data_IF_901438860948
#
_entry.id   IF_901438860948
#
_cell.length_a   1.000
_cell.length_b   1.000
_cell.length_c   1.000
_cell.angle_alpha   90.00
_cell.angle_beta   90.00
_cell.angle_gamma   90.00
#
_symmetry.space_group_name_H-M   'P 1'
#
loop_
_entity.id
_entity.type
_entity.pdbx_description
1 polymer ?
#
# COMPACT_ATOMS: atom_id res chain seq x y z
N UNK A 1 -15.85 -11.61 20.94
CA UNK A 1 -16.88 -10.00 20.38
C UNK A 1 -17.06 -9.30 21.32
N UNK A 2 -17.31 -9.38 22.87
CA UNK A 2 -17.77 -8.29 23.69
C UNK A 2 -16.60 -7.06 23.84
N UNK A 3 -15.08 -7.30 23.58
CA UNK A 3 -14.36 -6.05 23.85
C UNK A 3 -14.31 -5.31 22.45
N UNK A 4 -14.90 -6.47 20.96
CA UNK A 4 -14.97 -5.41 19.87
C UNK A 4 -15.91 -4.37 19.49
N UNK A 5 -16.98 -4.89 20.20
CA UNK A 5 -18.06 -4.62 20.27
C UNK A 5 -18.51 -2.88 21.34
N UNK A 6 -17.42 -2.96 22.13
CA UNK A 6 -16.96 -1.92 22.90
C UNK A 6 -16.27 -1.20 22.93
N UNK A 7 -15.21 -1.28 21.48
CA UNK A 7 -14.21 0.03 20.69
C UNK A 7 -14.99 0.58 19.59
N UNK A 8 -16.16 -0.81 19.18
CA UNK A 8 -17.26 0.13 18.02
C UNK A 8 -18.43 0.70 18.41
N UNK A 9 -18.90 1.11 19.59
CA UNK A 9 -19.86 1.52 19.92
C UNK A 9 -21.24 0.66 19.36
N UNK A 10 -21.08 -0.38 18.95
CA UNK A 10 -22.02 -1.35 18.25
C UNK A 10 -23.07 -1.69 19.57
N UNK A 11 -24.26 -1.88 19.40
CA UNK A 11 -24.94 -2.67 20.02
C UNK A 11 -24.53 -4.35 20.31
N UNK A 12 -24.29 -5.14 21.21
CA UNK A 12 -23.71 -6.32 21.08
C UNK A 12 -25.14 -7.55 20.00
N UNK A 13 -26.53 -6.95 19.92
CA UNK A 13 -27.67 -7.63 19.58
C UNK A 13 -27.35 -7.06 17.86
N UNK A 14 -26.84 -6.25 17.96
CA UNK A 14 -26.41 -6.28 16.18
C UNK A 14 -25.77 -6.73 15.65
N UNK A 15 -24.48 -6.94 16.02
CA UNK A 15 -22.91 -7.41 15.90
C UNK A 15 -23.33 -9.02 16.25
N UNK A 16 -24.34 -9.17 16.27
CA UNK A 16 -24.62 -10.85 17.06
C UNK A 16 -25.58 -11.40 15.15
N UNK A 17 -26.43 -10.77 14.97
CA UNK A 17 -27.11 -10.34 14.13
C UNK A 17 -27.28 -11.38 12.87
N UNK A 18 -27.75 -11.88 12.68
CA UNK A 18 -27.80 -12.94 11.43
C UNK A 18 -27.29 -12.68 10.03
N UNK A 19 -26.37 -13.22 9.28
CA UNK A 19 -25.76 -12.63 7.83
C UNK A 19 -26.69 -12.05 6.80
N UNK A 20 -28.30 -13.83 7.41
CA UNK A 20 -28.89 -13.58 6.46
C UNK A 20 -30.49 -12.34 6.97
N UNK A 21 -30.18 -11.63 7.59
CA UNK A 21 -30.94 -10.44 8.29
C UNK A 21 -30.48 -9.67 7.95
N UNK A 22 -28.96 -9.12 7.53
CA UNK A 22 -28.22 -8.30 7.08
C UNK A 22 -28.72 -8.14 5.29
N UNK A 23 -29.11 -8.79 4.65
CA UNK A 23 -28.76 -8.52 3.48
C UNK A 23 -30.10 -7.90 3.25
N UNK A 24 -30.48 -7.61 1.87
CA UNK A 24 -31.83 -6.90 1.08
C UNK A 24 -32.52 -8.71 0.82
N UNK A 25 -33.94 -8.44 1.21
CA UNK A 25 -33.88 -9.98 0.91
C UNK A 25 -34.20 -10.56 -0.42
N UNK A 26 -34.39 -9.45 -1.46
CA UNK A 26 -34.58 -9.71 -3.13
C UNK A 26 -33.06 -9.81 -3.19
N UNK A 27 -31.55 -9.38 -2.74
CA UNK A 27 -30.33 -9.71 -2.91
C UNK A 27 -30.12 -11.06 -2.09
N UNK A 28 -30.68 -11.63 -1.35
CA UNK A 28 -30.60 -12.97 -0.65
C UNK A 28 -31.04 -14.21 -1.57
N UNK A 29 -32.38 -13.60 -1.82
CA UNK A 29 -32.51 -14.58 -2.72
C UNK A 29 -31.90 -14.34 -4.11
N UNK A 30 -32.03 -13.92 -4.86
CA UNK A 30 -31.00 -14.03 -6.06
C UNK A 30 -29.69 -14.35 -5.63
N UNK A 31 -29.10 -14.25 -4.80
CA UNK A 31 -27.33 -14.73 -4.49
C UNK A 31 -27.97 -16.15 -4.10
N UNK A 32 -29.31 -16.61 -3.49
CA UNK A 32 -29.40 -18.12 -2.78
C UNK A 32 -29.55 -18.77 -4.38
N UNK A 33 -30.33 -18.57 -5.18
CA UNK A 33 -30.73 -19.04 -6.83
C UNK A 33 -29.25 -19.30 -7.52
N UNK A 34 -28.73 -17.85 -7.57
CA UNK A 34 -27.78 -17.58 -8.67
C UNK A 34 -25.96 -18.21 -8.15
N UNK A 35 -26.21 -17.93 -7.15
CA UNK A 35 -24.19 -18.24 -6.49
C UNK A 35 -24.14 -19.22 -6.07
N UNK A 36 -25.17 -19.64 -4.78
CA UNK A 36 -24.89 -21.11 -4.32
C UNK A 36 -26.13 -22.23 -4.50
N UNK A 37 -26.76 -21.75 -5.80
CA UNK A 37 -27.51 -22.65 -6.42
C UNK A 37 -28.48 -23.43 -5.25
N UNK A 38 -29.01 -22.56 -4.37
CA UNK A 38 -30.19 -23.40 -3.34
C UNK A 38 -31.09 -22.69 -3.20
N UNK A 39 -31.65 -22.82 -1.94
CA UNK A 39 -32.85 -22.16 -1.74
C UNK A 39 -32.66 -21.07 -0.78
N UNK A 40 -33.60 -20.09 -0.15
CA UNK A 40 -33.16 -19.11 1.04
C UNK A 40 -32.85 -20.07 1.91
N UNK A 41 -34.01 -21.06 2.08
CA UNK A 41 -34.00 -22.12 3.48
C UNK A 41 -32.69 -22.41 3.70
N UNK A 42 -32.41 -23.19 2.81
CA UNK A 42 -31.22 -24.21 2.68
C UNK A 42 -29.71 -23.51 3.01
N UNK A 43 -29.79 -22.13 2.74
CA UNK A 43 -28.86 -21.04 2.49
C UNK A 43 -28.03 -21.30 4.15
N UNK A 44 -26.90 -21.42 4.27
CA UNK A 44 -26.23 -21.73 5.66
C UNK A 44 -25.49 -20.24 6.39
N UNK A 45 -25.93 -19.38 7.11
CA UNK A 45 -24.64 -18.27 7.41
C UNK A 45 -23.17 -18.55 6.99
N UNK A 46 -22.94 -19.83 7.01
CA UNK A 46 -21.47 -19.98 6.70
C UNK A 46 -20.81 -19.59 5.44
N UNK A 47 -21.90 -19.98 4.43
CA UNK A 47 -22.01 -20.06 3.14
C UNK A 47 -21.85 -18.40 2.34
N UNK A 48 -23.33 -17.53 3.31
CA UNK A 48 -23.04 -16.47 2.73
C UNK A 48 -21.82 -15.69 3.25
N UNK A 49 -21.21 -16.52 4.66
CA UNK A 49 -20.04 -15.30 4.88
C UNK A 49 -18.85 -16.02 4.04
N UNK A 50 -18.57 -17.08 3.68
CA UNK A 50 -17.93 -17.68 2.35
C UNK A 50 -17.80 -16.83 0.93
N UNK A 51 -19.36 -16.96 1.08
CA UNK A 51 -19.00 -15.83 -0.45
C UNK A 51 -18.96 -14.54 -0.60
N UNK A 52 -18.98 -13.66 0.76
CA UNK A 52 -18.65 -12.72 0.63
C UNK A 52 -17.05 -12.37 0.69
N UNK A 53 -15.98 -13.26 1.34
CA UNK A 53 -15.24 -13.79 1.60
C UNK A 53 -14.24 -13.64 0.18
N UNK A 54 -15.06 -14.89 -0.78
CA UNK A 54 -14.41 -14.68 -1.85
C UNK A 54 -14.57 -14.02 -2.61
N UNK A 55 -15.69 -13.58 -3.02
CA UNK A 55 -16.17 -11.71 -3.94
C UNK A 55 -15.02 -11.11 -3.40
N UNK A 56 -14.64 -10.47 -2.36
CA UNK A 56 -14.10 -9.70 -1.60
C UNK A 56 -12.82 -9.84 -1.95
N UNK A 57 -12.38 -11.18 -1.97
CA UNK A 57 -10.96 -11.84 -2.18
C UNK A 57 -10.79 -11.80 -3.95
N UNK A 58 -11.71 -11.95 -4.13
CA UNK A 58 -11.86 -11.90 -5.84
C UNK A 58 -11.45 -11.01 -6.54
N UNK A 59 -12.38 -9.87 -5.92
CA UNK A 59 -12.10 -8.07 -6.67
C UNK A 59 -10.72 -7.64 -5.99
N UNK A 60 -10.19 -8.64 -5.07
CA UNK A 60 -9.12 -7.50 -4.64
C UNK A 60 -7.74 -8.95 -5.67
N UNK A 61 -7.87 -9.57 -5.63
CA UNK A 61 -7.02 -10.50 -6.47
C UNK A 61 -7.18 -10.16 -7.86
N UNK A 62 -8.09 -10.12 -8.72
CA UNK A 62 -7.96 -9.68 -10.31
C UNK A 62 -7.59 -8.03 -10.57
N UNK A 63 -7.46 -7.39 -9.47
CA UNK A 63 -7.20 -5.58 -9.46
C UNK A 63 -5.71 -5.80 -8.59
N UNK A 64 -4.63 -5.61 -9.71
CA UNK A 64 -3.48 -5.70 -9.16
C UNK A 64 -2.81 -3.97 -9.17
N UNK A 65 -3.18 -3.56 -8.13
CA UNK A 65 -2.84 -1.97 -8.76
C UNK A 65 -1.19 -1.62 -9.05
N UNK A 66 -1.64 -0.53 -9.82
CA UNK A 66 0.05 -0.08 -10.45
C UNK A 66 0.87 0.56 -9.14
N UNK A 67 1.31 -0.51 -8.46
CA UNK A 67 2.17 0.22 -7.40
C UNK A 67 3.16 0.70 -7.56
N UNK A 68 4.03 0.86 -8.53
CA UNK A 68 4.79 1.64 -9.00
C UNK A 68 4.49 2.75 -9.13
N UNK A 69 3.60 3.03 -10.10
CA UNK A 69 2.93 4.74 -10.27
C UNK A 69 1.84 4.71 -8.74
N UNK A 70 1.75 4.20 -8.24
CA UNK A 70 0.84 4.82 -6.75
C UNK A 70 2.12 5.35 -5.82
N UNK A 71 2.94 4.47 -6.04
CA UNK A 71 3.95 5.08 -4.73
C UNK A 71 5.16 6.21 -5.60
N UNK A 72 5.42 6.58 -6.37
CA UNK A 72 5.86 7.65 -6.78
C UNK A 72 5.44 8.31 -6.77
N UNK A 73 3.84 8.68 -6.90
CA UNK A 73 2.51 10.23 -6.99
C UNK A 73 3.22 10.27 -5.01
N UNK A 74 2.92 9.17 -4.46
CA UNK A 74 2.17 9.45 -3.01
C UNK A 74 3.03 9.73 -1.57
N UNK A 75 4.62 8.58 -1.94
CA UNK A 75 5.92 8.58 -1.03
C UNK A 75 6.55 9.25 -1.66
N UNK A 76 7.24 9.97 -1.22
CA UNK A 76 8.29 10.88 -0.98
C UNK A 76 8.93 11.37 0.12
N UNK A 77 10.39 10.90 0.42
CA UNK A 77 11.16 11.65 1.16
C UNK A 77 11.26 13.16 1.72
N UNK A 78 10.96 13.54 2.49
CA UNK A 78 11.24 15.11 3.48
C UNK A 78 12.30 15.32 3.57
N UNK A 79 12.74 16.04 2.32
CA UNK A 79 14.36 17.19 2.31
C UNK A 79 14.49 17.89 2.81
N UNK A 80 13.30 18.32 3.54
CA UNK A 80 13.50 19.23 4.31
C UNK A 80 13.35 19.44 6.10
N UNK A 81 13.59 18.10 5.88
CA UNK A 81 13.82 17.33 8.14
C UNK A 81 15.84 17.58 7.87
N UNK A 82 16.16 17.94 8.45
CA UNK A 82 17.49 17.88 8.88
C UNK A 82 17.87 16.91 9.42
N UNK A 83 17.65 16.47 10.13
CA UNK A 83 17.61 14.70 10.93
C UNK A 83 17.66 13.49 10.31
N UNK A 84 18.50 12.96 9.81
CA UNK A 84 18.70 11.75 8.80
C UNK A 84 17.65 10.57 9.46
N UNK A 85 17.97 10.51 10.74
CA UNK A 85 16.94 9.31 11.46
C UNK A 85 15.66 9.71 11.78
N UNK A 86 15.31 11.06 12.15
CA UNK A 86 13.56 11.03 12.23
C UNK A 86 13.40 11.38 10.51
N UNK A 87 14.22 11.98 9.95
CA UNK A 87 13.64 11.59 8.27
C UNK A 87 13.28 10.07 7.90
N UNK A 88 14.40 9.47 7.67
CA UNK A 88 13.80 7.92 7.74
C UNK A 88 12.91 7.17 8.03
N UNK A 89 12.65 7.83 9.63
CA UNK A 89 11.76 6.67 10.32
C UNK A 89 10.10 7.49 9.86
N UNK A 90 10.04 9.06 9.41
CA UNK A 90 9.42 9.76 8.86
C UNK A 90 8.70 8.61 7.19
N UNK A 91 9.89 8.41 6.77
CA UNK A 91 9.63 7.52 5.32
C UNK A 91 8.69 6.29 5.38
N UNK A 92 9.25 5.90 6.64
CA UNK A 92 8.90 4.27 6.56
C UNK A 92 7.46 4.51 7.10
N UNK A 93 7.31 5.73 8.09
CA UNK A 93 6.22 5.82 8.84
C UNK A 93 4.73 6.07 7.17
N UNK A 94 5.26 6.89 6.52
CA UNK A 94 4.53 7.42 5.59
C UNK A 94 3.94 6.46 4.56
N UNK A 95 5.22 5.24 4.21
CA UNK A 95 4.87 3.93 3.47
C UNK A 95 3.80 2.82 3.91
N UNK A 96 4.16 2.75 5.46
CA UNK A 96 3.20 2.22 6.43
C UNK A 96 1.85 2.54 6.19
N UNK A 97 1.61 3.83 6.88
CA UNK A 97 -0.43 4.62 6.28
C UNK A 97 -0.26 4.46 5.14
N UNK A 98 0.29 4.69 4.04
CA UNK A 98 -0.18 4.17 2.66
C UNK A 98 -0.92 2.73 2.27
N UNK A 99 0.16 2.00 3.00
CA UNK A 99 -0.32 0.32 2.72
C UNK A 99 -1.76 0.14 3.40
N UNK A 100 -1.89 0.83 4.65
CA UNK A 100 -3.19 0.52 5.31
C UNK A 100 -4.36 1.54 4.36
N UNK A 101 -3.82 2.44 4.44
CA UNK A 101 -5.39 3.82 3.73
C UNK A 101 -5.61 2.77 2.57
N UNK A 102 -4.64 2.38 1.51
CA UNK A 102 -5.30 1.69 0.35
C UNK A 102 -5.54 0.00 0.38
N UNK A 103 -5.34 -0.59 1.64
CA UNK A 103 -5.28 -1.91 1.86
C UNK A 103 -4.39 -2.70 0.54
N UNK A 104 -3.74 -2.24 0.77
CA UNK A 104 -2.16 -3.12 0.40
C UNK A 104 -1.41 -4.07 1.09
N UNK A 105 -1.97 -3.80 1.88
CA UNK A 105 -1.53 -5.25 3.25
C UNK A 105 -1.25 -6.51 2.72
N UNK A 106 -2.21 -7.00 2.26
CA UNK A 106 -2.24 -8.36 1.17
C UNK A 106 -1.08 -8.91 0.10
N UNK A 107 -1.09 -7.65 -0.56
CA UNK A 107 0.77 -7.31 -1.30
C UNK A 107 2.12 -7.03 -0.83
N UNK A 108 1.60 -6.08 0.73
CA UNK A 108 3.09 -5.49 0.73
C UNK A 108 3.28 -5.96 2.07
N UNK A 109 2.53 -6.18 3.18
CA UNK A 109 2.79 -6.76 4.30
C UNK A 109 3.07 -7.99 4.64
N UNK A 110 4.10 -7.76 5.52
CA UNK A 110 5.06 -8.78 5.91
C UNK A 110 4.26 -9.74 6.99
N UNK A 111 3.68 -10.66 6.33
CA UNK A 111 2.91 -11.59 7.37
C UNK A 111 3.91 -12.45 8.49
N UNK A 112 3.39 -13.09 9.19
CA UNK A 112 4.20 -13.66 9.82
C UNK A 112 5.21 -14.50 9.60
N UNK A 113 6.43 -14.73 10.24
CA UNK A 113 7.38 -15.03 9.59
C UNK A 113 7.10 -16.31 9.31
N UNK A 114 6.96 -17.12 8.20
CA UNK A 114 6.69 -18.59 7.80
C UNK A 114 5.59 -18.67 7.01
N UNK A 115 5.15 -17.49 6.07
CA UNK A 115 4.94 -17.70 5.35
C UNK A 115 5.71 -17.89 3.87
N UNK A 116 5.25 -18.60 2.84
CA UNK A 116 5.73 -18.50 1.68
C UNK A 116 6.15 -17.70 0.88
N UNK A 117 5.27 -16.57 1.25
CA UNK A 117 5.30 -15.25 0.05
C UNK A 117 6.58 -14.42 0.86
N UNK A 118 6.67 -14.14 1.88
CA UNK A 118 7.23 -13.19 2.87
C UNK A 118 8.73 -12.95 2.32
N UNK A 119 9.37 -13.42 1.49
CA UNK A 119 10.44 -13.08 0.78
C UNK A 119 9.94 -12.19 -0.24
N UNK A 120 9.35 -12.62 -0.94
CA UNK A 120 8.68 -12.03 -2.49
C UNK A 120 8.28 -10.86 -1.64
N UNK A 121 7.39 -10.77 -0.74
CA UNK A 121 6.62 -9.26 -0.50
C UNK A 121 7.89 -8.46 0.00
N UNK A 122 8.56 -8.68 0.70
CA UNK A 122 9.47 -8.22 1.40
C UNK A 122 10.43 -7.83 0.51
N UNK A 123 10.86 -7.99 -0.81
CA UNK A 123 11.53 -7.67 -2.19
C UNK A 123 11.28 -6.70 -2.81
N UNK A 124 9.70 -6.97 -2.80
CA UNK A 124 8.87 -5.94 -3.32
C UNK A 124 9.02 -4.95 -2.41
N UNK A 125 8.63 -4.64 -1.24
CA UNK A 125 8.89 -3.73 -0.08
C UNK A 125 10.07 -2.84 -0.42
N UNK A 126 11.00 -3.44 -0.26
CA UNK A 126 12.40 -3.02 -0.57
C UNK A 126 12.46 -2.18 -2.37
N UNK A 127 12.09 -3.37 -2.70
CA UNK A 127 12.25 -2.43 -4.42
C UNK A 127 11.09 -1.05 -4.56
N UNK A 128 9.91 -0.78 -3.34
CA UNK A 128 9.34 0.10 -3.95
C UNK A 128 9.49 1.35 -2.65
N UNK A 129 10.75 1.47 -1.72
CA UNK A 129 10.91 1.84 -1.08
C UNK A 129 12.42 2.46 -1.77
N UNK A 130 13.41 1.95 -2.23
CA UNK A 130 14.24 2.34 -2.88
C UNK A 130 14.16 3.10 -4.23
N UNK A 131 13.17 2.41 -4.64
CA UNK A 131 12.34 2.93 -6.30
C UNK A 131 11.92 4.93 -6.11
N UNK A 132 11.56 5.13 -4.94
CA UNK A 132 11.05 6.08 -4.38
C UNK A 132 11.30 6.96 -3.58
N UNK A 133 13.21 6.66 -3.06
CA UNK A 133 14.03 7.32 -2.51
C UNK A 133 14.65 7.92 -3.71
N UNK A 134 13.79 8.95 -3.85
CA UNK A 134 14.48 10.01 -5.21
C UNK A 134 16.30 10.15 -5.36
N UNK A 135 16.59 9.79 -6.59
CA UNK A 135 18.01 9.88 -6.89
C UNK A 135 18.27 11.49 -7.97
N UNK A 136 16.94 11.72 -7.88
CA UNK A 136 16.92 12.65 -9.44
C UNK A 136 17.46 14.34 -8.82
N UNK A 137 17.26 14.88 -7.07
CA UNK A 137 18.11 16.27 -7.35
C UNK A 137 19.14 16.19 -6.93
N UNK A 138 19.82 14.83 -6.44
CA UNK A 138 21.32 14.68 -6.14
C UNK A 138 21.81 14.30 -7.45
N UNK A 139 21.22 13.93 -8.51
CA UNK A 139 21.79 13.50 -9.53
C UNK A 139 22.15 15.15 -10.38
N UNK A 140 21.12 15.85 -10.64
CA UNK A 140 21.56 17.19 -11.43
C UNK A 140 21.93 17.85 -10.49
N UNK A 141 22.46 18.14 -9.39
CA UNK A 141 23.16 18.95 -8.60
C UNK A 141 24.50 18.50 -8.37
N UNK A 142 24.74 17.42 -8.64
CA UNK A 142 26.20 16.66 -9.31
C UNK A 142 26.48 16.60 -10.37
N UNK A 143 25.62 16.76 -11.37
CA UNK A 143 26.00 17.00 -12.15
C UNK A 143 26.33 18.83 -12.60
N UNK A 144 25.21 19.18 -12.45
CA UNK A 144 25.50 21.50 -12.67
C UNK A 144 26.86 21.16 -11.70
N UNK A 145 27.11 20.87 -10.49
CA UNK A 145 28.80 20.70 -9.85
C UNK A 145 29.85 20.11 -10.92
N UNK A 146 29.27 19.24 -11.60
CA UNK A 146 30.51 18.73 -12.24
C UNK A 146 30.89 19.60 -13.26
N UNK A 147 29.82 20.23 -14.39
CA UNK A 147 30.01 21.09 -15.64
C UNK A 147 30.61 22.47 -15.12
N UNK A 148 30.00 22.92 -13.48
CA UNK A 148 31.02 24.23 -13.72
C UNK A 148 32.29 24.01 -12.93
N UNK A 149 32.62 22.87 -12.50
CA UNK A 149 33.94 22.78 -12.50
C UNK A 149 34.80 22.52 -13.57
N UNK A 150 33.84 21.44 -14.88
CA UNK A 150 34.97 21.74 -15.91
C UNK A 150 35.25 23.10 -16.55
N UNK A 151 33.85 23.61 -16.63
CA UNK A 151 34.40 25.57 -16.89
C UNK A 151 35.18 26.08 -16.16
N UNK A 152 34.99 25.91 -15.00
CA UNK A 152 36.20 27.05 -14.16
C UNK A 152 37.73 26.48 -14.59
N UNK A 153 37.92 25.10 -14.67
CA UNK A 153 38.92 23.99 -14.87
C UNK A 153 39.88 25.14 -16.53
N UNK A 154 38.78 24.70 -17.73
CA UNK A 154 38.76 25.55 -18.99
C UNK A 154 39.10 26.91 -18.82
N UNK A 155 38.47 27.57 -18.31
CA UNK A 155 38.82 29.04 -18.29
C UNK A 155 40.57 29.41 -17.52
N UNK A 156 40.78 28.94 -16.10
CA UNK A 156 42.03 28.95 -15.60
C UNK A 156 43.30 28.75 -16.71
N UNK A 157 42.78 28.41 -17.28
CA UNK A 157 44.14 27.91 -18.74
C UNK A 157 43.90 29.24 -19.85
N UNK A 158 43.72 29.91 -20.14
CA UNK A 158 43.87 31.30 -20.37
C UNK A 158 44.28 32.53 -19.89
N UNK A 159 45.55 32.25 -18.69
CA UNK A 159 45.75 33.59 -18.49
C UNK A 159 46.77 33.72 -19.77
N UNK A 160 46.98 35.20 -20.20
CA UNK A 160 47.75 35.81 -21.32
C UNK A 160 48.88 35.89 -20.61
N UNK A 161 50.05 35.17 -21.43
CA UNK A 161 51.76 35.61 -21.23
C UNK A 161 51.64 37.30 -20.53
N UNK A 162 52.19 37.34 -19.50
CA UNK A 162 52.53 38.85 -18.74
C UNK A 162 53.56 39.51 -19.98
N UNK A 163 53.39 40.77 -20.13
CA UNK A 163 53.99 41.28 -20.98
C UNK A 163 55.73 41.63 -20.68
#
# INVERSE_FOLDING_TARGET
MRQRCADSSESPAKALASVKDSLDPKLLEMVSLYELQTTVDEVTEDQLVQLVLDRTNNVMKKFVPDLDGFFCKHLKMDLKEVDIDARVLKYYRDFSELIEQHGFGRLLVVGLPGDNMFEDRMKLCCKILLGNLEPQVLCNDVQCGQEKRQVFLSQGQQAPPGS
#
